data_IF_487667443256
#
_entry.id   IF_487667443256
#
_cell.length_a   1.000
_cell.length_b   1.000
_cell.length_c   1.000
_cell.angle_alpha   90.00
_cell.angle_beta   90.00
_cell.angle_gamma   90.00
#
_symmetry.space_group_name_H-M   'P 1'
#
loop_
_entity.id
_entity.type
_entity.pdbx_description
1 polymer ?
#
# COMPACT_ATOMS: atom_id res chain seq x y z
N UNK A 1 0.20 -15.43 -6.30
CA UNK A 1 -0.35 -14.66 -7.64
C UNK A 1 0.85 -14.22 -8.52
N UNK A 2 1.25 -14.58 -9.55
CA UNK A 2 2.25 -14.28 -10.43
C UNK A 2 2.33 -12.79 -11.42
N UNK A 3 2.63 -11.50 -10.71
CA UNK A 3 2.91 -10.81 -11.65
C UNK A 3 3.44 -10.29 -12.66
N UNK A 4 3.06 -10.06 -14.08
CA UNK A 4 3.28 -9.62 -15.27
C UNK A 4 3.50 -7.97 -15.00
N UNK A 5 4.45 -7.50 -15.77
CA UNK A 5 5.29 -5.83 -15.93
C UNK A 5 3.59 -4.98 -16.78
N UNK A 6 3.29 -4.23 -16.08
CA UNK A 6 1.64 -3.72 -16.18
C UNK A 6 0.45 -4.21 -15.31
N UNK A 7 0.56 -5.25 -14.76
CA UNK A 7 -0.33 -5.75 -13.79
C UNK A 7 -0.71 -4.75 -12.95
N UNK A 8 -2.12 -5.03 -12.19
CA UNK A 8 -2.22 -4.09 -11.13
C UNK A 8 -3.21 -4.99 -9.92
N UNK A 9 -3.08 -4.82 -8.92
CA UNK A 9 -3.63 -5.56 -7.65
C UNK A 9 -4.01 -4.52 -6.66
N UNK A 10 -5.26 -4.76 -6.68
CA UNK A 10 -6.36 -3.65 -5.28
C UNK A 10 -6.53 -4.85 -4.54
N UNK A 11 -6.32 -4.14 -3.57
CA UNK A 11 -6.46 -4.58 -2.10
C UNK A 11 -7.53 -3.80 -1.11
N UNK A 12 -8.41 -4.61 -0.55
CA UNK A 12 -9.20 -3.30 0.52
C UNK A 12 -8.43 -3.47 1.96
N UNK A 13 -7.74 -3.23 2.46
CA UNK A 13 -6.62 -3.12 3.20
C UNK A 13 -7.72 -3.84 4.65
N UNK A 14 -8.40 -3.72 4.90
CA UNK A 14 -9.29 -3.10 6.30
C UNK A 14 -10.14 -4.86 5.79
N UNK A 15 -10.49 -5.65 5.05
CA UNK A 15 -11.06 -7.22 4.76
C UNK A 15 -10.30 -7.90 3.86
N UNK A 16 -9.09 -7.83 3.19
CA UNK A 16 -8.51 -8.92 2.78
C UNK A 16 -7.03 -8.66 3.52
N UNK A 17 -6.90 -9.90 4.46
CA UNK A 17 -5.37 -10.41 4.85
C UNK A 17 -4.33 -10.68 3.28
N UNK A 18 -3.42 -10.41 3.47
CA UNK A 18 -2.49 -10.51 2.34
C UNK A 18 -1.03 -10.70 2.64
N UNK A 19 -0.26 -11.39 2.13
CA UNK A 19 1.13 -11.33 2.64
C UNK A 19 2.02 -11.86 1.20
N UNK A 20 2.80 -12.08 1.40
CA UNK A 20 4.11 -12.76 0.47
C UNK A 20 5.13 -13.38 1.09
N UNK A 21 5.36 -15.07 0.02
CA UNK A 21 6.30 -15.93 0.52
C UNK A 21 7.44 -15.00 0.15
N UNK A 22 8.80 -16.04 0.60
CA UNK A 22 9.83 -15.45 0.68
C UNK A 22 10.33 -15.75 -1.37
N UNK A 23 11.19 -14.47 -1.29
CA UNK A 23 11.99 -14.54 -3.02
C UNK A 23 13.29 -14.15 -2.99
N UNK A 24 14.02 -14.69 -4.08
CA UNK A 24 15.25 -14.10 -4.20
C UNK A 24 15.25 -13.04 -5.18
N UNK A 25 16.61 -12.27 -5.32
CA UNK A 25 16.93 -11.37 -6.41
C UNK A 25 17.46 -11.91 -7.31
N UNK A 26 17.09 -12.08 -8.36
CA UNK A 26 18.32 -12.39 -9.61
C UNK A 26 19.52 -11.67 -9.37
N UNK A 27 20.26 -12.62 -10.02
CA UNK A 27 21.93 -11.64 -9.72
C UNK A 27 21.93 -10.48 -10.84
N UNK A 28 21.09 -10.38 -11.92
CA UNK A 28 20.83 -9.03 -12.30
C UNK A 28 19.67 -8.19 -11.81
N UNK A 29 20.44 -6.82 -12.03
CA UNK A 29 19.46 -5.71 -10.80
C UNK A 29 18.21 -5.28 -11.78
N UNK A 30 18.17 -5.14 -13.54
CA UNK A 30 17.03 -4.87 -14.69
C UNK A 30 16.62 -6.36 -14.21
N UNK A 31 16.48 -7.43 -13.34
CA UNK A 31 15.59 -8.65 -13.62
C UNK A 31 14.53 -8.45 -11.88
N UNK A 32 15.14 -7.65 -11.18
CA UNK A 32 14.77 -7.32 -9.57
C UNK A 32 12.84 -7.70 -9.62
N UNK A 33 12.17 -8.06 -9.40
CA UNK A 33 11.13 -7.46 -8.44
C UNK A 33 11.08 -5.88 -8.46
N UNK A 34 10.19 -5.23 -9.11
CA UNK A 34 9.83 -3.99 -8.67
C UNK A 34 8.65 -3.57 -8.95
N UNK A 35 7.96 -3.07 -7.60
CA UNK A 35 6.89 -2.86 -8.04
C UNK A 35 5.98 -1.56 -7.33
N UNK A 36 5.31 -0.84 -7.57
CA UNK A 36 5.14 0.43 -7.01
C UNK A 36 3.83 0.18 -6.25
N UNK A 37 3.55 1.20 -5.22
CA UNK A 37 2.60 0.93 -4.31
C UNK A 37 1.95 2.36 -3.77
N UNK A 38 0.26 2.22 -3.87
CA UNK A 38 -0.08 3.05 -4.04
C UNK A 38 -1.51 3.26 -2.38
N UNK A 39 -1.58 4.08 -1.70
CA UNK A 39 -2.56 3.92 -0.86
C UNK A 39 -3.65 4.92 -1.46
N UNK A 40 -4.72 4.82 -1.26
CA UNK A 40 -6.00 4.87 -1.82
C UNK A 40 -6.66 5.38 -0.73
N UNK A 41 -7.22 6.58 0.06
CA UNK A 41 -8.73 7.19 0.50
C UNK A 41 -9.56 7.62 0.27
N UNK A 42 -10.84 6.58 -0.46
CA UNK A 42 -11.96 7.70 -0.49
C UNK A 42 -12.73 8.39 -0.05
N UNK A 43 -13.30 9.62 -0.15
CA UNK A 43 -13.88 10.55 0.24
C UNK A 43 -15.35 9.87 1.09
N UNK A 44 -16.12 8.67 0.04
CA UNK A 44 -16.94 7.82 0.49
C UNK A 44 -16.41 6.42 1.06
N UNK A 45 -14.94 6.61 2.10
CA UNK A 45 -14.80 5.39 2.31
C UNK A 45 -15.17 4.87 3.38
N UNK A 46 -15.85 3.53 3.33
CA UNK A 46 -15.96 3.09 5.11
C UNK A 46 -15.78 3.30 6.28
N UNK A 47 -16.26 3.99 7.35
CA UNK A 47 -15.69 4.38 8.96
C UNK A 47 -15.24 3.01 9.51
N UNK A 48 -13.65 3.54 10.39
CA UNK A 48 -13.18 2.43 11.00
C UNK A 48 -13.02 2.60 12.16
N UNK A 49 -13.30 1.93 13.25
CA UNK A 49 -13.66 1.64 14.98
C UNK A 49 -12.08 2.99 14.93
N UNK A 50 -11.84 3.38 16.16
CA UNK A 50 -10.89 4.24 16.52
C UNK A 50 -9.63 3.30 16.76
N UNK A 51 -9.79 2.40 17.18
CA UNK A 51 -8.42 1.12 17.79
C UNK A 51 -7.36 1.43 16.17
N UNK A 52 -8.23 1.58 14.96
CA UNK A 52 -7.40 1.49 13.56
C UNK A 52 -6.57 3.08 13.92
N UNK A 53 -6.21 3.82 14.41
CA UNK A 53 -5.99 5.14 14.38
C UNK A 53 -4.59 4.97 14.75
N UNK A 54 -3.97 4.17 15.40
CA UNK A 54 -2.90 3.80 15.88
C UNK A 54 -1.91 3.02 15.10
N UNK A 55 -2.77 2.41 13.93
CA UNK A 55 -1.45 1.94 12.92
C UNK A 55 -1.79 2.89 11.40
N UNK A 56 -2.85 3.58 11.52
CA UNK A 56 -2.94 4.60 10.35
C UNK A 56 -3.24 5.99 10.33
N UNK A 57 -3.05 6.74 11.71
CA UNK A 57 -2.60 7.84 11.86
C UNK A 57 -3.82 8.52 12.55
N UNK A 58 -5.09 7.91 11.37
CA UNK A 58 -6.33 8.65 12.06
C UNK A 58 -7.49 7.32 11.43
N UNK A 59 -8.50 7.88 11.52
CA UNK A 59 -9.37 6.94 10.73
C UNK A 59 -10.77 7.98 10.03
N UNK A 60 -10.51 8.70 9.70
CA UNK A 60 -11.25 9.90 9.03
C UNK A 60 -11.56 9.35 7.11
N UNK A 61 -12.45 9.42 6.91
CA UNK A 61 -12.39 8.84 5.52
C UNK A 61 -12.30 9.85 4.51
N UNK A 62 -11.72 9.62 3.67
CA UNK A 62 -10.70 10.37 2.51
C UNK A 62 -9.67 11.01 3.25
N UNK A 63 -9.30 10.75 4.39
CA UNK A 63 -8.08 11.06 4.97
C UNK A 63 -7.08 10.20 5.60
N UNK A 64 -7.10 8.61 5.67
CA UNK A 64 -6.29 7.63 5.81
C UNK A 64 -5.44 8.00 5.03
N UNK A 65 -3.65 7.71 5.21
CA UNK A 65 -2.77 7.20 4.61
C UNK A 65 -2.62 6.07 4.52
N UNK A 66 -1.65 5.32 3.43
CA UNK A 66 -1.08 4.18 3.77
C UNK A 66 0.23 4.10 5.56
N UNK A 67 0.76 2.80 5.70
CA UNK A 67 1.51 3.14 6.77
C UNK A 67 2.66 3.54 6.30
N UNK A 68 3.08 4.54 6.96
CA UNK A 68 4.14 5.69 7.13
C UNK A 68 4.87 5.29 8.41
N UNK A 69 6.48 4.91 7.62
CA UNK A 69 7.74 4.51 9.30
C UNK A 69 8.61 5.26 9.29
N UNK A 70 8.71 5.77 10.01
CA UNK A 70 10.28 6.50 9.80
C UNK A 70 11.32 6.70 8.76
N UNK A 71 11.78 7.88 8.28
CA UNK A 71 12.40 7.28 6.70
C UNK A 71 12.04 6.71 6.05
N UNK A 72 10.43 6.59 5.44
CA UNK A 72 9.64 6.46 4.44
C UNK A 72 9.84 7.63 3.63
N UNK A 73 10.33 7.12 2.17
CA UNK A 73 10.28 8.90 1.14
C UNK A 73 9.33 8.38 0.26
N UNK A 74 8.44 9.01 0.29
CA UNK A 74 7.53 9.06 -1.04
C UNK A 74 8.08 9.56 -2.60
N UNK A 75 7.52 8.09 -3.84
CA UNK A 75 8.17 8.12 -5.09
C UNK A 75 7.51 9.26 -5.75
N UNK A 76 6.26 9.35 -5.64
CA UNK A 76 5.18 10.49 -5.94
C UNK A 76 4.02 10.79 -5.01
N UNK A 77 4.44 12.22 -5.61
CA UNK A 77 3.09 12.72 -4.74
C UNK A 77 1.73 12.84 -5.87
N UNK A 78 0.78 12.09 -5.30
CA UNK A 78 -0.45 12.38 -6.14
C UNK A 78 -1.15 13.54 -5.89
N UNK A 79 -0.87 14.97 -6.52
CA UNK A 79 -1.22 15.96 -6.42
C UNK A 79 -2.75 15.99 -6.21
N UNK A 80 -3.06 16.96 -5.19
CA UNK A 80 -4.24 17.62 -4.64
C UNK A 80 -4.97 18.43 -5.72
#
# INVERSE_FOLDING_TARGET
MAFEPGDIQLLHNHQILHSRNDFENWPEPERHRHLLRLWIAPPSGRPLPDYFASRWGNVTPGDRGGIIVPGTKLSVELGT
#
